data_IF_039042850602
#
_entry.id   IF_039042850602
#
_cell.length_a   1.000
_cell.length_b   1.000
_cell.length_c   1.000
_cell.angle_alpha   90.00
_cell.angle_beta   90.00
_cell.angle_gamma   90.00
#
_symmetry.space_group_name_H-M   'P 1'
#
loop_
_entity.id
_entity.type
_entity.pdbx_description
1 polymer ?
#
# COMPACT_ATOMS: atom_id res chain seq x y z
N UNK A 1 18.78 -1.41 -5.97
CA UNK A 1 17.88 -1.56 -4.61
C UNK A 1 17.80 -0.14 -4.09
N UNK A 2 17.75 0.78 -4.63
CA UNK A 2 17.76 2.26 -4.03
C UNK A 2 16.76 2.76 -4.34
N UNK A 3 15.82 2.72 -4.93
CA UNK A 3 14.71 3.45 -5.62
C UNK A 3 13.78 3.78 -4.33
N UNK A 4 13.53 3.15 -3.32
CA UNK A 4 12.67 3.82 -2.49
C UNK A 4 12.79 4.86 -1.53
N UNK A 5 12.28 5.80 -2.48
CA UNK A 5 12.75 7.16 -1.30
C UNK A 5 11.88 7.39 -0.36
N UNK A 6 12.03 6.38 0.78
CA UNK A 6 11.01 5.81 1.75
C UNK A 6 11.48 6.77 3.23
N UNK A 7 11.06 8.16 3.51
CA UNK A 7 11.33 9.03 4.36
C UNK A 7 11.32 8.34 5.62
N UNK A 8 9.50 8.08 5.54
CA UNK A 8 9.07 7.45 6.51
C UNK A 8 8.07 5.96 6.79
N UNK A 9 8.22 4.67 7.33
CA UNK A 9 6.90 4.22 7.39
C UNK A 9 7.06 3.82 8.81
N UNK A 10 5.52 3.23 8.54
CA UNK A 10 4.51 3.02 10.13
C UNK A 10 3.06 1.73 9.48
N UNK A 11 3.71 1.36 10.97
CA UNK A 11 2.92 0.21 10.84
C UNK A 11 1.76 -0.53 11.77
N UNK A 12 0.40 -0.60 11.93
CA UNK A 12 -0.58 -0.49 12.54
C UNK A 12 -1.25 -1.74 13.13
N UNK A 13 -1.67 -2.35 14.57
CA UNK A 13 -2.87 -3.34 14.93
C UNK A 13 -3.42 -2.61 15.35
N UNK A 14 -4.76 -2.80 14.80
CA UNK A 14 -5.81 -2.33 15.34
C UNK A 14 -6.87 -3.39 15.96
N UNK A 15 -7.33 -2.98 17.28
CA UNK A 15 -8.53 -4.30 17.57
C UNK A 15 -10.03 -3.30 17.86
N UNK A 16 -10.85 -4.12 17.00
CA UNK A 16 -11.82 -3.52 16.70
C UNK A 16 -13.06 -3.82 17.14
N UNK A 17 -13.69 -4.34 18.53
CA UNK A 17 -14.45 -4.93 18.55
C UNK A 17 -13.61 -7.06 18.54
N UNK A 18 -14.40 -7.94 17.73
CA UNK A 18 -13.79 -8.98 17.83
C UNK A 18 -12.96 -9.05 16.10
N UNK A 19 -12.80 -8.00 15.55
CA UNK A 19 -12.09 -7.79 14.64
C UNK A 19 -10.80 -7.38 14.62
N UNK A 20 -9.77 -7.54 13.87
CA UNK A 20 -8.48 -6.92 14.03
C UNK A 20 -8.05 -6.70 12.51
N UNK A 21 -7.51 -5.20 12.74
CA UNK A 21 -7.41 -4.48 11.40
C UNK A 21 -5.95 -4.19 11.50
N UNK A 22 -4.46 -4.90 10.33
CA UNK A 22 -3.62 -4.11 10.42
C UNK A 22 -3.56 -3.18 8.69
N UNK A 23 -2.59 -2.25 9.23
CA UNK A 23 -2.08 -1.35 8.00
C UNK A 23 -0.82 -1.43 8.45
N UNK A 24 -0.20 -0.80 7.03
CA UNK A 24 0.81 -0.02 6.92
C UNK A 24 1.23 0.66 5.87
N UNK A 25 1.44 1.87 6.29
CA UNK A 25 1.76 3.53 5.35
C UNK A 25 3.21 3.52 5.21
N UNK A 26 3.66 4.09 3.88
CA UNK A 26 5.06 4.72 3.60
C UNK A 26 4.60 6.07 3.15
N UNK A 27 5.30 7.24 3.64
CA UNK A 27 5.95 8.15 3.01
C UNK A 27 6.94 8.34 2.48
N UNK A 28 6.67 8.70 1.01
CA UNK A 28 7.84 8.85 0.02
C UNK A 28 8.16 10.26 -0.41
N UNK A 29 9.43 10.77 -0.48
CA UNK A 29 9.70 11.92 -1.41
C UNK A 29 9.46 11.61 -2.81
N UNK A 30 8.87 12.18 -3.36
CA UNK A 30 8.08 12.18 -4.82
C UNK A 30 8.27 13.73 -5.60
N UNK A 31 8.51 13.71 -6.76
CA UNK A 31 8.70 15.28 -7.16
C UNK A 31 7.47 15.33 -8.65
N UNK A 32 7.44 16.75 -8.60
CA UNK A 32 6.06 16.97 -9.70
C UNK A 32 6.20 16.84 -11.45
N UNK A 33 7.77 16.34 -11.71
CA UNK A 33 7.91 15.89 -12.97
C UNK A 33 8.12 14.19 -12.57
N UNK A 34 7.61 13.57 -11.59
CA UNK A 34 8.02 12.15 -11.81
C UNK A 34 7.40 11.45 -13.18
N UNK A 35 7.62 10.43 -13.90
CA UNK A 35 6.95 9.64 -14.83
C UNK A 35 5.99 9.08 -14.19
N UNK A 36 5.11 8.53 -14.57
CA UNK A 36 4.05 8.60 -13.47
C UNK A 36 4.38 6.52 -13.91
N UNK A 37 4.43 5.84 -14.71
CA UNK A 37 5.31 4.45 -14.97
C UNK A 37 6.15 4.26 -14.26
N UNK A 38 7.07 5.36 -13.39
CA UNK A 38 7.77 5.27 -12.63
C UNK A 38 7.22 4.90 -11.45
N UNK A 39 6.07 5.82 -11.30
CA UNK A 39 5.73 5.82 -9.51
C UNK A 39 5.03 4.70 -9.73
N UNK A 40 4.12 3.75 -10.77
CA UNK A 40 3.23 2.35 -11.19
C UNK A 40 4.32 1.63 -10.60
N UNK A 41 5.32 1.65 -11.30
CA UNK A 41 6.56 0.33 -10.72
C UNK A 41 6.52 0.59 -9.32
N UNK A 42 7.02 1.51 -8.77
CA UNK A 42 7.38 2.23 -7.33
C UNK A 42 6.16 1.27 -6.19
N UNK A 43 4.99 1.65 -6.81
CA UNK A 43 3.46 1.08 -6.16
C UNK A 43 3.59 -0.37 -6.36
N UNK A 44 4.04 -1.22 -7.05
CA UNK A 44 4.18 -2.38 -7.02
C UNK A 44 5.14 -2.99 -5.84
N UNK A 45 6.28 -2.16 -5.37
CA UNK A 45 7.46 -2.39 -4.58
C UNK A 45 6.66 -2.17 -3.51
N UNK A 46 6.01 -1.42 -3.31
CA UNK A 46 5.55 -0.78 -2.08
C UNK A 46 4.27 -1.52 -1.66
N UNK A 47 3.27 -2.01 -2.48
CA UNK A 47 2.14 -2.88 -2.59
C UNK A 47 2.62 -4.33 -1.97
N UNK A 48 3.87 -4.85 -2.12
CA UNK A 48 4.41 -5.84 -1.60
C UNK A 48 5.18 -5.55 -0.24
N UNK A 49 5.83 -4.34 0.04
CA UNK A 49 6.58 -4.54 0.94
C UNK A 49 5.54 -3.92 2.45
N UNK A 50 4.33 -3.04 1.98
CA UNK A 50 3.15 -2.58 2.69
C UNK A 50 2.72 -3.60 3.56
N UNK A 51 1.63 -4.67 2.19
CA UNK A 51 1.06 -6.14 2.07
C UNK A 51 1.67 -6.80 3.36
N UNK A 52 2.98 -7.03 3.74
CA UNK A 52 4.26 -7.95 4.33
C UNK A 52 3.71 -7.84 5.57
N UNK A 53 4.25 -6.48 5.89
CA UNK A 53 4.00 -6.09 7.45
C UNK A 53 2.36 -5.68 7.79
N UNK A 54 1.77 -5.78 6.64
CA UNK A 54 0.11 -6.05 7.66
C UNK A 54 -0.11 -7.07 7.48
N UNK A 55 0.53 -8.55 6.74
CA UNK A 55 -0.28 -9.58 7.46
C UNK A 55 0.51 -10.17 8.20
N UNK A 56 1.38 -9.77 8.23
CA UNK A 56 2.53 -10.03 9.49
C UNK A 56 2.23 -9.65 11.23
N UNK A 57 1.50 -8.11 11.24
CA UNK A 57 0.89 -8.29 11.92
C UNK A 57 -0.86 -9.06 12.65
N UNK A 58 -1.23 -9.22 11.59
CA UNK A 58 -2.19 -10.13 11.75
C UNK A 58 -1.92 -12.02 12.10
N UNK A 59 -0.46 -12.70 12.34
CA UNK A 59 -0.05 -13.09 12.38
C UNK A 59 0.33 -14.18 11.58
N UNK A 60 0.15 -13.76 10.40
CA UNK A 60 0.08 -14.57 8.95
C UNK A 60 -1.97 -15.11 8.14
N UNK A 61 -2.55 -15.08 9.54
CA UNK A 61 -4.28 -14.91 9.44
C UNK A 61 -4.42 -14.04 7.94
N UNK A 62 -5.51 -15.24 7.26
CA UNK A 62 -5.99 -14.70 5.52
C UNK A 62 -6.85 -13.46 6.14
N UNK A 63 -6.73 -12.66 5.50
CA UNK A 63 -7.40 -10.99 5.49
C UNK A 63 -8.68 -11.45 4.53
N UNK A 64 -10.01 -11.54 5.52
CA UNK A 64 -10.92 -10.80 4.74
C UNK A 64 -11.54 -10.13 4.05
N UNK A 65 -10.51 -8.97 3.99
CA UNK A 65 -10.88 -7.67 3.29
C UNK A 65 -9.59 -6.57 3.34
N UNK A 66 -9.45 -6.06 2.41
CA UNK A 66 -8.16 -5.10 2.33
C UNK A 66 -8.08 -4.26 1.52
N UNK A 67 -7.69 -2.81 1.53
CA UNK A 67 -7.61 -1.80 0.48
C UNK A 67 -6.33 -1.25 0.67
N UNK A 68 -6.29 -0.21 -0.21
CA UNK A 68 -5.28 0.57 -0.70
C UNK A 68 -5.92 2.25 -0.86
N UNK A 69 -4.75 3.12 -0.16
CA UNK A 69 -4.74 3.91 -0.28
C UNK A 69 -3.99 5.16 -0.83
N UNK A 70 -3.73 6.69 -1.25
CA UNK A 70 -2.78 7.27 -1.20
C UNK A 70 -3.23 8.71 -1.02
N UNK A 71 -2.37 9.42 -0.45
CA UNK A 71 -2.35 11.31 0.10
C UNK A 71 -1.55 11.47 -0.56
N UNK A 72 -1.81 12.46 -1.20
CA UNK A 72 -0.63 13.04 -2.36
C UNK A 72 -0.44 14.70 -1.72
N UNK A 73 0.94 14.85 -1.67
CA UNK A 73 1.61 16.14 -1.08
C UNK A 73 0.81 17.45 -2.17
N UNK A 74 0.19 18.74 -1.59
CA UNK A 74 -0.01 19.73 -2.17
C UNK A 74 0.57 20.17 -3.10
N UNK A 75 2.11 19.94 -3.39
CA UNK A 75 2.60 20.77 -4.27
C UNK A 75 2.97 19.45 -5.64
N UNK A 76 2.17 18.16 -5.68
CA UNK A 76 1.98 17.25 -6.54
C UNK A 76 0.25 17.01 -7.02
N UNK A 77 0.71 16.35 -8.25
CA UNK A 77 -0.83 16.41 -9.32
C UNK A 77 -1.97 14.73 -8.44
N UNK A 78 -2.43 14.77 -8.46
CA UNK A 78 -3.69 14.03 -8.12
C UNK A 78 -3.27 12.46 -8.84
N UNK A 79 -2.78 12.77 -10.18
CA UNK A 79 -2.19 11.62 -11.27
C UNK A 79 -0.96 10.87 -10.57
N UNK A 80 -0.35 11.48 -9.60
CA UNK A 80 0.65 10.84 -8.64
C UNK A 80 0.42 9.59 -8.09
N UNK A 81 -0.89 10.41 -7.46
CA UNK A 81 -1.50 8.79 -6.09
C UNK A 81 -2.14 7.92 -7.17
N UNK A 82 -3.14 8.41 -7.88
CA UNK A 82 -3.51 7.41 -8.98
C UNK A 82 -2.38 6.30 -9.72
N UNK A 83 -1.28 6.62 -10.22
CA UNK A 83 -0.26 6.03 -10.47
C UNK A 83 0.20 5.16 -9.82
N UNK A 84 0.40 5.75 -8.60
CA UNK A 84 1.15 4.97 -6.94
C UNK A 84 -0.08 3.60 -6.44
N UNK A 85 -1.38 3.79 -6.73
CA UNK A 85 -2.59 2.76 -6.46
C UNK A 85 -2.71 2.60 -7.34
N UNK A 86 -2.11 2.41 -8.92
CA UNK A 86 -2.10 1.36 -9.85
C UNK A 86 -2.51 -0.26 -9.88
N UNK A 87 -3.49 -0.78 -10.64
CA UNK A 87 -3.53 -2.38 -10.10
C UNK A 87 -2.23 -3.15 -9.96
N UNK A 88 -1.25 -2.70 -10.36
CA UNK A 88 0.59 -3.49 -10.31
C UNK A 88 0.25 -3.26 -8.41
N UNK A 89 -0.01 -2.56 -8.43
CA UNK A 89 -0.11 -2.41 -6.54
C UNK A 89 -0.61 -3.21 -5.82
N UNK A 90 -2.12 -3.59 -6.34
CA UNK A 90 -3.09 -4.38 -5.48
C UNK A 90 -2.64 -6.03 -6.05
N UNK A 91 -1.88 -6.44 -7.09
CA UNK A 91 -1.45 -7.37 -7.38
C UNK A 91 -0.55 -8.17 -6.19
N UNK A 92 0.38 -7.79 -5.92
CA UNK A 92 1.35 -8.07 -4.53
C UNK A 92 -0.23 -8.79 -3.13
N UNK A 93 -0.57 -7.33 -3.30
CA UNK A 93 -1.97 -7.12 -1.85
C UNK A 93 -2.53 -8.76 -2.07
N UNK A 94 -3.16 -8.87 -2.89
CA UNK A 94 -4.26 -9.92 -3.27
C UNK A 94 -3.43 -10.99 -3.21
N UNK A 95 -2.29 -11.36 -3.35
CA UNK A 95 -1.63 -12.34 -3.14
C UNK A 95 -1.31 -12.85 -1.69
N UNK A 96 -1.12 -11.89 -1.11
CA UNK A 96 -0.67 -11.96 0.61
C UNK A 96 -1.93 -12.02 1.00
N UNK A 97 -3.18 -11.35 0.89
CA UNK A 97 -4.08 -11.45 1.75
C UNK A 97 -5.12 -12.80 1.55
N UNK A 98 -4.56 -13.71 0.87
CA UNK A 98 -5.59 -14.80 0.76
C UNK A 98 -6.37 -14.77 -0.12
N UNK A 99 -6.68 -16.30 -0.92
CA UNK A 99 -8.05 -16.64 -1.20
C UNK A 99 -9.48 -15.91 -1.00
N UNK A 100 -9.66 -15.24 0.25
CA UNK A 100 -10.97 -15.22 0.69
C UNK A 100 -10.68 -13.24 0.69
N UNK A 101 -9.94 -12.53 0.11
CA UNK A 101 -9.69 -11.30 0.58
C UNK A 101 -10.69 -10.87 -0.59
N UNK A 102 -11.82 -9.74 -0.17
CA UNK A 102 -12.18 -8.96 -1.13
C UNK A 102 -11.78 -7.50 -1.34
N UNK A 103 -11.76 -7.25 -2.40
CA UNK A 103 -11.10 -5.59 -2.94
C UNK A 103 -12.30 -4.65 -2.05
N UNK A 104 -11.57 -4.12 -1.07
CA UNK A 104 -12.37 -2.58 -0.56
C UNK A 104 -12.17 -1.61 -1.07
N UNK A 105 -12.93 -0.94 -2.39
CA UNK A 105 -12.81 0.51 -3.07
C UNK A 105 -12.90 1.60 -1.89
N UNK A 106 -11.80 2.53 -1.65
CA UNK A 106 -12.14 3.59 -1.06
C UNK A 106 -12.71 4.65 -1.41
#
# INVERSE_FOLDING_TARGET
MSDLRIVRLVSHLDEIGESRRAWAAAVIAADPGDELESLMVLGERLGDLLGRRSVALLDGAPATAYGKSAIVGTALEIEHGAAILHPLLGKPLRRLAGDGGDVMDA
#
